data_IF_794660056973
#
_entry.id   IF_794660056973
#
_cell.length_a   1.000
_cell.length_b   1.000
_cell.length_c   1.000
_cell.angle_alpha   90.00
_cell.angle_beta   90.00
_cell.angle_gamma   90.00
#
_symmetry.space_group_name_H-M   'P 1'
#
loop_
_entity.id
_entity.type
_entity.pdbx_description
1 polymer ?
#
# COMPACT_ATOMS: atom_id res chain seq x y z
N UNK A 1 13.60 29.07 -21.71
CA UNK A 1 14.52 28.73 -20.83
C UNK A 1 13.14 28.73 -19.65
N UNK A 2 12.60 27.81 -18.96
CA UNK A 2 12.83 26.53 -18.79
C UNK A 2 11.34 26.21 -19.13
N UNK A 3 11.47 24.89 -19.68
CA UNK A 3 10.34 24.15 -19.89
C UNK A 3 10.35 23.38 -18.85
N UNK A 4 9.11 23.34 -17.97
CA UNK A 4 8.52 22.44 -17.18
C UNK A 4 8.43 20.74 -17.20
N UNK A 5 9.16 20.59 -17.18
CA UNK A 5 9.25 18.69 -17.87
C UNK A 5 8.40 18.64 -16.25
N UNK A 6 6.94 18.21 -16.67
CA UNK A 6 6.11 17.58 -15.71
C UNK A 6 7.10 16.25 -15.41
N UNK A 7 7.54 16.16 -14.63
CA UNK A 7 8.45 14.80 -13.91
C UNK A 7 7.18 13.62 -14.12
N UNK A 8 8.01 12.45 -14.57
CA UNK A 8 7.26 11.27 -14.45
C UNK A 8 6.73 11.00 -12.94
N UNK A 9 5.29 10.81 -13.25
CA UNK A 9 4.52 10.07 -12.22
C UNK A 9 4.84 10.26 -10.70
N UNK A 10 3.94 10.78 -10.01
CA UNK A 10 3.92 11.29 -8.68
C UNK A 10 3.61 9.88 -7.78
N UNK A 11 5.10 9.08 -7.74
CA UNK A 11 4.96 7.69 -6.99
C UNK A 11 4.81 8.29 -5.44
N UNK A 12 3.42 7.43 -5.24
CA UNK A 12 3.65 7.57 -3.68
C UNK A 12 4.46 6.83 -3.04
N UNK A 13 5.63 7.49 -2.37
CA UNK A 13 6.68 6.80 -1.82
C UNK A 13 6.33 6.15 -0.05
N UNK A 14 6.81 5.24 0.54
CA UNK A 14 6.68 4.36 1.76
C UNK A 14 6.85 5.41 2.90
N UNK A 15 5.88 4.31 3.63
CA UNK A 15 5.53 5.29 5.16
C UNK A 15 6.50 4.26 6.36
N UNK A 16 6.72 5.09 7.55
CA UNK A 16 7.65 4.10 7.99
C UNK A 16 7.01 4.66 9.78
N UNK A 17 6.85 3.87 10.39
CA UNK A 17 6.41 3.37 12.00
C UNK A 17 7.48 2.92 12.85
N UNK A 18 7.83 3.82 14.07
CA UNK A 18 8.61 3.40 14.60
C UNK A 18 8.35 2.87 15.80
N UNK A 19 8.45 1.44 16.62
CA UNK A 19 7.89 1.12 17.92
C UNK A 19 8.77 1.45 18.68
N UNK A 20 8.41 3.09 19.98
CA UNK A 20 8.97 3.71 20.81
C UNK A 20 9.38 2.70 21.85
N UNK A 21 8.63 1.61 21.91
CA UNK A 21 8.65 0.19 23.25
C UNK A 21 10.12 -0.23 22.84
N UNK A 22 10.57 -0.84 21.54
CA UNK A 22 11.51 -1.47 20.89
C UNK A 22 12.88 -0.83 20.21
N UNK A 23 12.32 0.60 19.54
CA UNK A 23 13.11 0.91 19.11
C UNK A 23 13.28 0.65 17.42
N UNK A 24 12.29 -0.28 17.46
CA UNK A 24 12.18 -1.07 15.89
C UNK A 24 11.31 -0.15 14.92
N UNK A 25 12.07 0.25 13.85
CA UNK A 25 11.54 1.20 12.59
C UNK A 25 10.63 -0.35 11.50
N UNK A 26 9.62 0.37 10.85
CA UNK A 26 8.47 -0.48 10.05
C UNK A 26 8.72 0.28 8.78
N UNK A 27 9.23 0.29 7.90
CA UNK A 27 8.80 0.44 6.43
C UNK A 27 7.18 -0.13 5.97
N UNK A 28 6.44 0.78 5.72
CA UNK A 28 5.19 0.18 5.36
C UNK A 28 4.88 0.80 3.54
N UNK A 29 4.97 -0.50 2.90
CA UNK A 29 4.54 -0.33 1.80
C UNK A 29 3.76 -1.52 0.95
N UNK A 30 3.54 -1.41 0.01
CA UNK A 30 2.84 -2.45 -1.07
C UNK A 30 2.87 -3.08 -1.94
N UNK A 31 3.24 -4.40 -2.48
CA UNK A 31 3.30 -4.66 -3.64
C UNK A 31 2.54 -5.56 -4.36
N UNK A 32 2.32 -5.98 -5.71
CA UNK A 32 1.26 -7.19 -5.96
C UNK A 32 1.12 -7.76 -5.06
N UNK A 33 1.98 -8.63 -4.39
CA UNK A 33 1.58 -9.64 -3.50
C UNK A 33 1.21 -9.85 -2.62
N UNK A 34 1.58 -8.40 -2.02
CA UNK A 34 0.74 -7.95 -0.62
C UNK A 34 -0.56 -7.83 -1.18
N UNK A 35 -0.93 -6.77 -1.98
CA UNK A 35 -2.37 -6.54 -2.57
C UNK A 35 -3.45 -7.91 -2.96
N UNK A 36 -2.66 -8.44 -3.46
CA UNK A 36 -3.33 -10.43 -3.54
C UNK A 36 -3.50 -11.18 -2.74
N UNK A 37 -3.11 -11.02 -1.52
CA UNK A 37 -2.93 -11.55 -0.15
C UNK A 37 -3.81 -10.72 0.56
N UNK A 38 -4.35 -9.58 0.60
CA UNK A 38 -5.28 -9.12 1.14
C UNK A 38 -7.05 -8.85 0.39
N UNK A 39 -6.79 -9.08 -0.85
CA UNK A 39 -8.08 -9.48 -1.99
C UNK A 39 -8.35 -10.65 -1.66
N UNK A 40 -7.39 -11.76 -1.43
CA UNK A 40 -7.97 -13.21 -1.63
C UNK A 40 -8.41 -13.66 0.19
N UNK A 41 -8.56 -12.37 1.05
CA UNK A 41 -9.12 -12.78 2.13
C UNK A 41 -10.20 -11.93 2.04
N UNK A 42 -10.54 -11.23 0.81
CA UNK A 42 -11.75 -10.40 0.69
C UNK A 42 -11.68 -8.68 1.56
N UNK A 43 -10.76 -8.75 1.55
CA UNK A 43 -9.98 -7.23 1.61
C UNK A 43 -10.20 -6.58 0.07
N UNK A 44 -11.24 -5.28 0.31
CA UNK A 44 -11.83 -4.28 -0.70
C UNK A 44 -11.50 -2.85 0.47
N UNK A 45 -10.46 -1.59 -0.59
CA UNK A 45 -10.77 -0.48 -0.22
C UNK A 45 -11.83 0.15 0.15
N UNK A 46 -13.02 0.18 -0.47
CA UNK A 46 -13.94 0.87 -1.04
C UNK A 46 -14.82 0.38 0.76
N UNK A 47 -14.28 -0.75 1.17
CA UNK A 47 -15.39 -1.19 2.81
C UNK A 47 -14.28 -0.60 4.19
N UNK A 48 -13.59 0.77 3.84
CA UNK A 48 -13.19 0.93 4.84
C UNK A 48 -13.75 2.55 5.57
N UNK A 49 -14.66 2.93 4.41
CA UNK A 49 -15.47 3.81 5.41
C UNK A 49 -16.75 3.44 6.12
N UNK A 50 -17.48 1.92 5.28
CA UNK A 50 -18.08 1.05 5.96
C UNK A 50 -18.23 0.24 7.17
N UNK A 51 -17.06 0.01 7.20
CA UNK A 51 -16.26 -1.23 8.30
C UNK A 51 -15.01 -0.41 9.12
N UNK A 52 -15.11 0.30 8.73
CA UNK A 52 -13.75 1.42 9.69
C UNK A 52 -12.78 -0.05 10.61
N UNK A 53 -13.75 -0.56 11.59
CA UNK A 53 -13.06 -1.00 12.73
C UNK A 53 -12.33 -2.22 12.31
N UNK A 54 -13.01 -2.98 11.17
CA UNK A 54 -12.10 -3.78 10.32
C UNK A 54 -11.29 -3.57 9.91
N UNK A 55 -11.48 -2.91 8.90
CA UNK A 55 -10.81 -2.92 7.68
C UNK A 55 -9.89 -1.70 7.44
N UNK A 56 -9.56 -0.88 8.73
CA UNK A 56 -8.48 0.00 8.56
C UNK A 56 -7.52 -0.82 9.61
N UNK A 57 -7.22 -1.57 10.15
CA UNK A 57 -6.20 -2.42 11.12
C UNK A 57 -6.16 -3.34 9.90
N UNK A 58 -7.44 -4.19 9.07
CA UNK A 58 -6.64 -4.74 7.59
C UNK A 58 -5.67 -4.19 7.03
N UNK A 59 -5.88 -2.95 6.48
CA UNK A 59 -5.20 -2.12 5.84
C UNK A 59 -3.70 -2.10 6.10
N UNK A 60 -3.64 -1.75 7.59
CA UNK A 60 -2.24 -0.98 8.23
C UNK A 60 -1.73 -2.53 8.18
N UNK A 61 -1.96 -3.49 9.08
CA UNK A 61 -1.62 -4.96 8.44
C UNK A 61 -0.71 -5.41 7.37
N UNK A 62 -1.75 -5.55 6.12
CA UNK A 62 -1.40 -5.83 4.93
C UNK A 62 0.35 -4.78 4.49
N UNK A 63 0.02 -3.64 5.09
CA UNK A 63 1.12 -2.52 4.60
C UNK A 63 2.40 -3.05 4.98
N UNK A 64 2.49 -4.05 6.06
CA UNK A 64 3.51 -4.43 6.56
C UNK A 64 4.20 -5.91 5.85
N UNK A 65 3.23 -6.57 5.12
CA UNK A 65 3.55 -7.73 4.48
C UNK A 65 4.78 -7.67 3.15
N UNK A 66 4.84 -6.43 2.39
CA UNK A 66 5.92 -6.57 1.48
C UNK A 66 7.46 -6.22 2.13
N UNK A 67 7.50 -5.58 3.32
CA UNK A 67 9.19 -5.81 3.98
C UNK A 67 8.79 -6.21 4.99
N UNK A 68 8.07 -6.63 5.52
CA UNK A 68 8.01 -7.62 6.81
C UNK A 68 7.05 -8.06 6.97
N UNK A 69 6.61 -9.33 6.07
CA UNK A 69 6.40 -10.27 5.93
C UNK A 69 5.88 -11.51 7.36
N UNK A 70 6.82 -11.59 8.46
CA UNK A 70 7.20 -12.03 10.06
C UNK A 70 6.25 -11.68 10.94
N UNK A 71 5.42 -10.10 10.51
CA UNK A 71 5.19 -9.72 11.30
C UNK A 71 3.77 -10.22 11.65
N UNK A 72 3.50 -10.46 13.33
CA UNK A 72 2.12 -11.07 12.97
C UNK A 72 1.00 -10.25 13.44
N UNK A 73 0.11 -10.53 13.02
CA UNK A 73 -1.19 -9.85 12.83
C UNK A 73 -1.25 -9.22 14.44
N UNK A 74 -1.50 -9.66 15.79
CA UNK A 74 -1.01 -9.14 17.10
C UNK A 74 -0.35 -7.99 17.43
N UNK A 75 1.04 -8.38 16.58
CA UNK A 75 1.57 -7.29 16.94
C UNK A 75 1.71 -5.82 15.95
N UNK A 76 0.70 -6.03 14.78
CA UNK A 76 0.10 -4.96 13.98
C UNK A 76 -0.85 -3.94 14.66
N UNK A 77 -1.89 -5.09 15.51
CA UNK A 77 -2.87 -4.38 16.35
C UNK A 77 -2.29 -3.49 17.59
N UNK A 78 -1.15 -4.24 18.08
CA UNK A 78 -0.54 -3.67 18.95
C UNK A 78 0.09 -2.01 19.10
N UNK A 79 0.76 -2.36 17.63
CA UNK A 79 1.33 -1.22 17.24
C UNK A 79 -0.08 0.08 16.81
N UNK A 80 -0.75 -0.44 16.01
CA UNK A 80 -2.20 0.50 16.11
C UNK A 80 -3.01 0.84 17.58
N UNK A 81 -2.90 0.05 18.27
CA UNK A 81 -3.55 0.70 19.82
C UNK A 81 -2.57 1.69 20.19
N UNK A 82 -1.54 0.79 20.01
CA UNK A 82 -0.20 2.38 20.54
C UNK A 82 -0.01 3.37 20.17
N UNK A 83 -0.93 3.45 19.28
CA UNK A 83 -0.47 5.32 18.19
C UNK A 83 -1.97 5.78 18.64
N UNK A 84 -2.45 5.28 19.58
CA UNK A 84 -4.02 5.61 19.90
C UNK A 84 -5.29 5.87 18.38
N UNK A 85 -5.08 4.74 17.48
CA UNK A 85 -5.45 5.02 16.35
C UNK A 85 -4.72 5.46 15.06
N UNK A 86 -5.40 5.43 13.98
CA UNK A 86 -4.93 6.09 12.79
C UNK A 86 -4.98 7.20 12.53
N UNK A 87 -4.02 8.23 12.03
CA UNK A 87 -4.38 9.55 11.67
C UNK A 87 -5.20 9.33 9.97
N UNK A 88 -5.83 10.42 10.20
CA UNK A 88 -6.48 10.43 8.38
C UNK A 88 -5.48 10.60 7.35
N UNK A 89 -4.49 11.27 7.54
CA UNK A 89 -2.82 11.73 7.16
C UNK A 89 -2.52 10.17 6.35
N UNK A 90 -2.75 9.43 7.64
CA UNK A 90 -1.75 7.87 7.52
C UNK A 90 -2.53 7.38 7.01
N UNK A 91 -4.08 6.97 7.10
CA UNK A 91 -4.83 6.25 6.24
C UNK A 91 -4.82 6.44 4.79
N UNK A 92 -5.18 7.76 4.61
CA UNK A 92 -5.06 7.92 2.93
C UNK A 92 -3.86 7.98 2.61
N UNK A 93 -2.63 8.19 3.10
CA UNK A 93 -1.21 7.48 2.16
C UNK A 93 -1.60 6.02 2.05
N UNK A 94 -1.88 5.14 3.22
CA UNK A 94 -1.65 3.53 3.40
C UNK A 94 -2.76 3.36 1.76
N UNK A 95 -4.04 3.55 1.49
CA UNK A 95 -4.50 4.01 0.73
C UNK A 95 -4.14 4.34 -0.99
N UNK A 96 -3.35 5.23 -0.93
CA UNK A 96 -2.62 5.84 -1.82
C UNK A 96 -1.60 4.63 -2.72
N UNK A 97 -0.84 4.07 -1.54
CA UNK A 97 -0.06 3.01 -1.76
C UNK A 97 -0.35 1.61 -1.97
N UNK A 98 -1.59 0.96 -1.70
CA UNK A 98 -2.54 0.08 -1.85
C UNK A 98 -2.73 -0.05 -3.31
N UNK A 99 -3.75 1.69 -3.34
CA UNK A 99 -3.98 1.77 -4.89
C UNK A 99 -3.06 1.82 -6.37
N UNK A 100 -1.64 2.01 -5.46
CA UNK A 100 -0.25 2.65 -6.74
C UNK A 100 -0.42 1.01 -6.80
N UNK A 101 0.11 -0.18 -5.81
CA UNK A 101 0.51 -1.18 -5.76
C UNK A 101 -0.60 -2.26 -7.17
N UNK A 102 -1.84 -1.86 -6.57
CA UNK A 102 -3.06 -2.86 -7.07
C UNK A 102 -3.44 -2.39 -8.71
N UNK A 103 -2.73 -1.09 -8.99
CA UNK A 103 -2.74 -0.71 -10.46
C UNK A 103 -1.46 -0.94 -11.39
N UNK A 104 -0.23 -1.27 -10.44
CA UNK A 104 0.81 -1.00 -11.19
C UNK A 104 1.09 -2.00 -11.85
N UNK A 105 0.23 -2.75 -12.02
CA UNK A 105 0.26 -3.74 -13.37
C UNK A 105 -1.23 -4.61 -14.03
N UNK A 106 -1.88 -3.85 -14.07
CA UNK A 106 -3.35 -3.76 -14.46
C UNK A 106 -3.68 -2.95 -15.40
N UNK A 107 -3.16 -1.64 -14.98
CA UNK A 107 -3.85 -0.64 -16.16
C UNK A 107 -2.63 -0.04 -17.03
N UNK A 108 -2.24 0.08 -18.05
CA UNK A 108 -1.24 -0.09 -19.00
C UNK A 108 -1.78 2.00 -19.34
N UNK A 109 -1.20 2.80 -19.05
CA UNK A 109 -1.91 3.74 -19.44
C UNK A 109 -0.97 4.04 -21.10
N UNK A 110 -1.37 4.21 -22.05
CA UNK A 110 -0.83 4.23 -23.29
C UNK A 110 0.34 5.12 -23.80
N UNK A 111 0.87 5.30 -22.58
CA UNK A 111 2.10 5.62 -22.69
C UNK A 111 3.69 5.12 -22.47
N UNK A 112 3.09 3.70 -21.97
CA UNK A 112 3.81 2.70 -21.17
C UNK A 112 4.14 1.72 -22.03
N UNK A 113 3.27 1.39 -22.93
CA UNK A 113 3.18 0.12 -23.51
C UNK A 113 4.29 -0.71 -24.54
N UNK A 114 5.31 0.00 -23.99
CA UNK A 114 6.32 -0.80 -25.83
C UNK A 114 7.92 -0.93 -25.05
N UNK A 115 8.27 -1.24 -23.82
CA UNK A 115 9.47 -1.55 -23.54
C UNK A 115 10.05 -2.88 -22.71
N UNK A 116 9.16 -3.40 -22.54
CA UNK A 116 9.66 -4.90 -21.21
C UNK A 116 8.18 -5.77 -21.50
N UNK A 117 7.42 -5.75 -22.69
CA UNK A 117 6.45 -7.13 -22.79
C UNK A 117 6.66 -8.20 -23.37
N UNK A 118 6.89 -9.08 -22.66
CA UNK A 118 7.41 -10.49 -23.35
C UNK A 118 6.05 -11.31 -24.09
N UNK A 119 5.24 -10.70 -23.95
CA UNK A 119 4.13 -11.44 -24.77
C UNK A 119 3.01 -10.74 -25.45
N UNK A 120 2.47 -10.41 -26.60
CA UNK A 120 1.65 -9.66 -27.44
C UNK A 120 0.20 -10.40 -27.35
N UNK A 121 -0.91 -9.53 -27.09
CA UNK A 121 -1.79 -10.13 -27.47
C UNK A 121 -2.51 -9.51 -29.08
N UNK A 122 -2.77 -10.25 -29.50
CA UNK A 122 -3.42 -9.88 -30.64
C UNK A 122 -5.42 -10.29 -30.69
N UNK A 123 -6.13 -9.21 -31.37
CA UNK A 123 -7.26 -8.69 -30.66
C UNK A 123 -8.43 -9.53 -32.22
#
# INVERSE_FOLDING_TARGET
MSDNIINIQDRVQPVRVIDNKTGTAYELDFNRESVKFAENRGFKVDELTVFPVTRIPELFYYAFRKNHKNVARSQTDALLDGMGGMTSAFLERLMQLYNQAALTHLISTDEDSAKNAEVTVEL
#
